data_IF_212251009987
#
_entry.id   IF_212251009987
#
_cell.length_a   1.000
_cell.length_b   1.000
_cell.length_c   1.000
_cell.angle_alpha   90.00
_cell.angle_beta   90.00
_cell.angle_gamma   90.00
#
_symmetry.space_group_name_H-M   'P 1'
#
loop_
_entity.id
_entity.type
_entity.pdbx_description
1 polymer ?
#
# COMPACT_ATOMS: atom_id res chain seq x y z
N UNK A 1 5.46 79.30 16.92
CA UNK A 1 5.87 79.51 17.92
C UNK A 1 6.46 78.04 18.56
N UNK A 2 7.47 77.85 19.28
CA UNK A 2 8.25 77.02 19.74
C UNK A 2 8.02 77.63 21.04
N UNK A 3 7.17 76.48 22.46
CA UNK A 3 8.74 76.33 23.80
C UNK A 3 9.09 74.76 23.85
N UNK A 4 10.22 74.23 24.06
CA UNK A 4 10.37 74.26 25.45
C UNK A 4 9.95 73.15 26.15
N UNK A 5 9.79 72.25 26.68
CA UNK A 5 11.46 71.27 27.22
C UNK A 5 11.30 71.26 28.73
N UNK A 6 11.26 70.46 29.50
CA UNK A 6 11.45 69.92 30.84
C UNK A 6 11.14 68.74 31.83
N UNK A 7 12.11 68.02 31.84
CA UNK A 7 12.38 66.69 33.09
C UNK A 7 11.38 65.45 33.62
N UNK A 8 12.11 64.74 33.70
CA UNK A 8 12.24 62.83 34.51
C UNK A 8 10.98 63.31 36.07
N UNK A 9 10.38 62.55 35.55
CA UNK A 9 10.15 61.45 36.94
C UNK A 9 10.19 59.90 36.82
N UNK A 10 10.32 59.20 37.56
CA UNK A 10 10.55 57.59 37.78
C UNK A 10 9.07 57.28 38.06
N UNK A 11 8.80 56.33 37.77
CA UNK A 11 7.35 55.18 38.32
C UNK A 11 6.59 54.23 37.19
N UNK A 12 7.10 52.93 37.80
CA UNK A 12 6.30 51.78 37.34
C UNK A 12 5.68 51.23 36.42
N UNK A 13 6.37 49.68 36.13
CA UNK A 13 5.23 49.18 35.71
C UNK A 13 5.05 48.51 34.06
N UNK A 14 5.13 47.46 32.99
CA UNK A 14 5.30 47.06 31.89
C UNK A 14 3.99 46.74 31.39
N UNK A 15 3.37 46.54 30.53
CA UNK A 15 4.64 45.64 29.56
C UNK A 15 3.96 45.59 28.14
N UNK A 16 5.03 44.75 27.04
CA UNK A 16 4.27 44.81 25.64
C UNK A 16 5.74 45.61 24.64
N UNK A 17 6.46 44.20 23.93
CA UNK A 17 6.39 44.20 22.27
C UNK A 17 6.89 45.57 21.53
N UNK A 18 8.39 45.52 21.58
CA UNK A 18 9.18 45.88 20.58
C UNK A 18 10.48 45.70 19.73
N UNK A 19 10.86 44.90 18.76
CA UNK A 19 11.52 45.58 17.91
C UNK A 19 13.05 44.94 18.09
N UNK A 20 13.24 43.45 18.02
CA UNK A 20 14.63 43.14 17.71
C UNK A 20 14.79 42.41 16.13
N UNK A 21 15.08 43.45 15.70
CA UNK A 21 15.13 43.30 14.30
C UNK A 21 16.55 43.40 14.10
N UNK A 22 17.34 42.26 14.03
CA UNK A 22 18.64 42.06 13.88
C UNK A 22 19.04 40.15 13.74
N UNK A 23 18.08 39.99 12.57
CA UNK A 23 18.66 38.46 11.99
C UNK A 23 19.82 38.77 11.34
N UNK A 24 21.09 38.56 11.74
CA UNK A 24 22.34 37.92 10.74
C UNK A 24 21.92 37.32 9.90
N UNK A 25 22.16 37.73 8.88
CA UNK A 25 22.20 37.34 7.39
C UNK A 25 23.09 35.68 7.43
N UNK A 26 22.71 34.68 6.52
CA UNK A 26 23.11 33.54 6.36
C UNK A 26 24.48 33.99 5.43
N UNK A 27 25.34 33.59 5.35
CA UNK A 27 26.68 33.48 4.98
C UNK A 27 25.98 32.45 3.46
N UNK A 28 25.67 32.88 2.93
CA UNK A 28 26.34 31.88 1.10
C UNK A 28 27.35 31.19 1.39
N UNK A 29 26.97 29.84 2.15
CA UNK A 29 27.72 28.99 1.39
C UNK A 29 27.22 28.43 -0.07
N UNK A 30 27.90 28.01 -0.83
CA UNK A 30 27.92 27.84 -2.14
C UNK A 30 27.59 26.45 -2.18
N UNK A 31 26.60 25.71 -1.72
CA UNK A 31 25.78 24.36 -2.01
C UNK A 31 26.26 24.48 -3.48
N UNK A 32 27.51 23.90 -4.35
CA UNK A 32 27.93 22.96 -5.39
C UNK A 32 27.06 21.70 -5.43
N UNK A 33 25.37 21.50 -5.72
CA UNK A 33 24.78 20.49 -5.94
C UNK A 33 25.73 19.55 -6.99
N UNK A 34 26.58 19.05 -6.85
CA UNK A 34 27.72 18.40 -7.78
C UNK A 34 26.32 17.01 -8.06
N UNK A 35 25.80 17.32 -9.27
CA UNK A 35 25.02 16.27 -10.05
C UNK A 35 26.32 15.61 -10.87
N UNK A 36 26.57 14.21 -11.01
CA UNK A 36 26.99 13.68 -11.83
C UNK A 36 28.27 13.28 -11.82
N UNK A 37 28.60 13.06 -10.13
CA UNK A 37 29.57 12.42 -9.89
C UNK A 37 29.48 10.82 -10.10
N UNK A 38 30.58 10.02 -10.88
CA UNK A 38 30.84 8.59 -10.95
C UNK A 38 32.14 8.51 -10.12
N UNK A 39 31.69 7.25 -9.30
CA UNK A 39 33.02 6.58 -8.62
C UNK A 39 32.97 5.23 -9.47
N UNK A 40 34.30 4.94 -9.39
CA UNK A 40 34.62 4.16 -10.30
C UNK A 40 35.77 3.22 -9.10
N UNK A 41 34.80 2.05 -9.31
CA UNK A 41 35.68 0.86 -8.08
C UNK A 41 34.10 0.66 -7.25
N UNK A 42 34.43 -0.68 -6.99
CA UNK A 42 33.47 -1.10 -5.89
C UNK A 42 34.26 -1.73 -4.40
N UNK A 43 34.60 -1.62 -3.39
CA UNK A 43 35.03 -2.01 -2.56
C UNK A 43 35.02 -3.37 -2.24
N UNK A 44 33.50 -4.20 -2.33
CA UNK A 44 33.03 -5.52 -2.13
C UNK A 44 31.75 -5.61 -2.98
N UNK A 45 30.94 -6.75 -3.29
CA UNK A 45 29.74 -6.86 -4.04
C UNK A 45 29.74 -8.40 -3.10
N UNK A 46 28.48 -8.39 -2.14
CA UNK A 46 27.79 -9.34 -1.05
C UNK A 46 26.83 -9.48 -1.18
N UNK A 47 26.41 -10.79 -2.34
CA UNK A 47 24.93 -10.81 -2.81
C UNK A 47 24.26 -9.68 -3.40
N UNK A 48 23.39 -8.78 -3.17
CA UNK A 48 22.70 -8.08 -3.75
C UNK A 48 23.05 -6.65 -3.22
N UNK A 49 24.11 -6.55 -2.38
CA UNK A 49 24.43 -5.46 -1.40
C UNK A 49 25.80 -5.34 -2.25
N UNK A 50 26.50 -4.11 -2.57
CA UNK A 50 27.55 -3.68 -3.07
C UNK A 50 28.27 -2.31 -2.32
N UNK A 51 29.11 -2.41 -1.77
CA UNK A 51 30.05 -1.40 -0.84
C UNK A 51 31.11 -0.72 -2.14
N UNK A 52 30.82 0.31 -1.58
CA UNK A 52 31.34 1.49 -2.13
C UNK A 52 32.25 2.71 -1.26
N UNK A 53 33.48 3.45 -1.54
CA UNK A 53 34.00 4.06 -0.23
C UNK A 53 32.80 5.71 -0.38
N UNK A 54 32.51 5.91 0.48
CA UNK A 54 31.40 6.87 0.45
C UNK A 54 31.82 8.32 0.02
N UNK A 55 31.07 8.54 -0.65
CA UNK A 55 31.07 9.51 -0.85
C UNK A 55 30.86 10.85 -0.27
N UNK A 56 31.31 12.53 -0.65
CA UNK A 56 30.59 12.79 0.20
C UNK A 56 29.46 14.05 -0.44
N UNK A 57 28.23 13.84 0.66
CA UNK A 57 26.88 13.81 0.45
C UNK A 57 25.87 12.78 0.26
N UNK A 58 26.26 11.92 0.16
CA UNK A 58 25.22 10.86 0.23
C UNK A 58 23.90 10.72 1.33
N UNK A 59 22.48 10.98 0.76
CA UNK A 59 21.72 10.44 1.71
C UNK A 59 21.17 8.95 1.95
N UNK A 60 20.59 8.97 2.88
CA UNK A 60 19.63 7.32 3.06
C UNK A 60 18.43 7.30 2.15
N UNK A 61 18.60 6.03 1.90
CA UNK A 61 17.31 6.20 0.95
C UNK A 61 17.68 6.68 -0.68
N UNK A 62 18.65 6.94 -0.51
CA UNK A 62 18.81 7.42 -1.84
C UNK A 62 18.79 6.53 -3.28
N UNK A 63 18.19 6.92 -4.35
CA UNK A 63 18.70 6.27 -5.65
C UNK A 63 20.11 6.18 -6.25
N UNK A 64 20.58 5.28 -6.37
CA UNK A 64 22.15 5.23 -6.86
C UNK A 64 22.15 4.47 -8.34
N UNK A 65 22.51 4.96 -9.70
CA UNK A 65 22.72 3.79 -10.60
C UNK A 65 23.96 3.61 -10.55
N UNK A 66 23.95 2.27 -11.13
CA UNK A 66 25.44 1.03 -11.13
C UNK A 66 25.31 0.89 -12.54
N UNK A 67 26.63 1.35 -12.90
CA UNK A 67 26.46 0.87 -14.19
C UNK A 67 27.67 -0.33 -13.88
N UNK A 68 27.60 -1.26 -15.21
CA UNK A 68 28.36 -2.04 -15.55
C UNK A 68 29.62 -1.69 -16.93
N UNK A 69 30.57 -2.75 -16.85
CA UNK A 69 31.38 -2.47 -17.89
C UNK A 69 30.86 -2.21 -19.44
N UNK A 70 29.92 -3.05 -19.85
CA UNK A 70 29.24 -2.86 -20.69
C UNK A 70 27.95 -1.90 -20.32
N UNK A 71 27.77 -0.76 -19.89
CA UNK A 71 27.21 0.90 -20.04
C UNK A 71 25.80 -0.28 -19.03
N UNK A 72 25.87 -1.07 -18.72
CA UNK A 72 24.14 -1.84 -17.93
C UNK A 72 24.27 -1.20 -17.15
N UNK A 73 22.98 -0.35 -17.07
CA UNK A 73 22.61 0.40 -16.30
C UNK A 73 21.35 -0.56 -15.39
N UNK A 74 21.91 -0.40 -13.57
CA UNK A 74 21.27 -1.16 -12.81
C UNK A 74 20.90 0.13 -11.36
N UNK A 75 19.62 0.22 -11.44
CA UNK A 75 19.38 1.20 -9.97
C UNK A 75 19.48 0.21 -8.58
N UNK A 76 19.76 1.05 -7.36
CA UNK A 76 19.61 0.77 -6.71
C UNK A 76 19.23 1.60 -5.22
N UNK A 77 19.22 0.95 -4.21
CA UNK A 77 19.30 2.51 -3.08
C UNK A 77 20.29 1.80 -2.14
N UNK A 78 20.60 3.29 -1.45
CA UNK A 78 21.22 3.19 -0.29
C UNK A 78 20.48 2.73 1.11
N UNK A 79 21.36 1.98 1.54
CA UNK A 79 20.92 0.84 2.59
C UNK A 79 21.47 1.29 4.30
N UNK A 80 22.77 1.61 4.11
CA UNK A 80 23.49 1.86 4.99
C UNK A 80 24.46 2.85 4.66
N UNK A 81 24.84 3.41 5.70
CA UNK A 81 26.41 4.53 5.36
C UNK A 81 26.99 4.64 6.60
N UNK A 82 28.30 4.28 7.13
CA UNK A 82 29.41 4.32 7.72
C UNK A 82 30.44 5.90 7.10
N UNK A 83 31.10 6.64 7.80
CA UNK A 83 32.49 7.85 7.53
C UNK A 83 32.90 7.24 6.30
N UNK A 84 33.10 5.71 5.97
CA UNK A 84 34.29 5.48 4.93
C UNK A 84 33.64 4.78 4.06
N UNK A 85 32.30 4.66 4.21
CA UNK A 85 31.66 3.66 3.04
C UNK A 85 30.50 3.67 3.43
N UNK A 86 29.83 3.50 1.69
CA UNK A 86 28.34 3.23 1.88
C UNK A 86 27.62 2.04 1.16
N UNK A 87 26.83 1.40 1.57
CA UNK A 87 26.39 -0.02 1.32
C UNK A 87 25.30 0.36 0.37
N UNK A 88 24.96 -0.26 -0.80
CA UNK A 88 23.87 0.03 -1.86
C UNK A 88 23.46 -1.27 -2.08
N UNK A 89 21.83 -1.54 -2.02
CA UNK A 89 21.34 -2.73 -2.57
C UNK A 89 20.91 -2.17 -4.02
N UNK A 90 21.50 -3.34 -4.68
CA UNK A 90 20.74 -3.77 -5.97
C UNK A 90 19.54 -3.89 -6.18
N UNK A 91 18.36 -3.38 -6.77
CA UNK A 91 17.34 -3.63 -7.66
C UNK A 91 17.37 -4.55 -8.39
N UNK A 92 18.15 -4.50 -8.90
CA UNK A 92 18.31 -5.84 -9.84
C UNK A 92 19.55 -7.03 -9.71
N UNK A 93 19.84 -7.79 -10.47
CA UNK A 93 21.20 -9.26 -10.40
C UNK A 93 22.06 -8.56 -10.04
N UNK A 94 23.60 -9.13 -9.39
CA UNK A 94 24.60 -8.09 -9.55
C UNK A 94 25.34 -9.06 -10.54
N UNK A 95 24.67 -9.58 -11.27
CA UNK A 95 25.66 -10.64 -12.50
C UNK A 95 26.34 -9.24 -13.62
N UNK A 96 27.56 -9.49 -14.05
CA UNK A 96 28.34 -8.38 -15.03
C UNK A 96 29.08 -7.33 -13.85
N UNK A 97 28.65 -7.46 -12.87
CA UNK A 97 29.29 -6.41 -11.66
C UNK A 97 30.98 -6.64 -11.49
N UNK A 98 31.72 -6.17 -12.16
CA UNK A 98 33.34 -6.43 -11.27
C UNK A 98 33.70 -5.40 -10.59
N UNK A 99 34.52 -5.39 -9.51
CA UNK A 99 34.80 -4.51 -8.42
C UNK A 99 35.48 -3.73 -9.39
N UNK A 100 36.37 -3.64 -10.10
CA UNK A 100 37.22 -2.76 -10.44
C UNK A 100 36.79 -1.65 -11.84
N UNK A 101 36.02 -2.15 -12.40
CA UNK A 101 35.31 -1.36 -13.64
C UNK A 101 34.14 -1.27 -13.75
N UNK A 102 33.33 -1.69 -12.50
CA UNK A 102 31.89 -1.05 -12.18
C UNK A 102 31.68 0.73 -11.64
N UNK A 103 30.76 1.65 -11.93
CA UNK A 103 30.52 2.90 -11.70
C UNK A 103 29.65 3.22 -11.07
N UNK A 104 29.43 3.62 -10.08
CA UNK A 104 28.14 3.97 -9.42
C UNK A 104 27.75 5.63 -9.31
N UNK A 105 26.71 5.96 -9.63
CA UNK A 105 26.48 7.41 -9.71
C UNK A 105 25.10 7.83 -8.32
N UNK A 106 25.32 8.25 -7.68
CA UNK A 106 24.39 9.19 -6.76
C UNK A 106 23.32 9.93 -7.51
N UNK A 107 22.28 9.78 -7.53
CA UNK A 107 21.27 10.90 -8.00
C UNK A 107 20.88 11.83 -7.00
N UNK A 108 21.40 11.37 -5.71
CA UNK A 108 21.17 12.91 -4.76
C UNK A 108 19.31 12.87 -4.45
N UNK A 109 18.67 12.26 -4.34
CA UNK A 109 16.94 11.85 -4.48
C UNK A 109 16.53 10.55 -4.33
N UNK A 110 15.27 11.10 -3.42
CA UNK A 110 15.08 9.49 -2.95
C UNK A 110 14.75 8.29 -4.48
N UNK A 111 13.83 7.64 -4.07
CA UNK A 111 13.25 7.16 -5.14
C UNK A 111 11.87 7.57 -5.31
N UNK A 112 11.41 7.84 -6.71
CA UNK A 112 10.08 9.19 -6.93
C UNK A 112 9.34 8.37 -8.58
N UNK A 113 8.18 8.23 -8.16
CA UNK A 113 7.35 7.78 -9.18
C UNK A 113 6.92 9.26 -10.09
N UNK A 114 7.24 9.08 -10.98
CA UNK A 114 6.35 10.20 -12.59
C UNK A 114 5.03 9.83 -12.90
N UNK A 115 4.08 10.66 -11.96
CA UNK A 115 2.84 10.60 -12.18
C UNK A 115 2.42 11.38 -12.78
N UNK A 116 0.96 11.56 -13.50
CA UNK A 116 0.25 12.42 -14.41
C UNK A 116 -1.29 11.69 -14.72
N UNK A 117 -1.82 12.24 -15.55
CA UNK A 117 -3.37 11.83 -15.63
C UNK A 117 -2.80 10.62 -16.71
N UNK A 118 -2.22 10.42 -17.92
CA UNK A 118 -1.56 9.19 -18.65
C UNK A 118 -1.34 7.95 -17.79
N UNK A 119 -1.51 8.37 -16.36
CA UNK A 119 -1.19 7.01 -15.35
C UNK A 119 -2.52 5.97 -15.55
N UNK A 120 -3.94 6.32 -16.25
CA UNK A 120 -4.90 5.49 -16.37
C UNK A 120 -5.31 4.63 -17.77
N UNK A 121 -5.20 3.28 -17.59
CA UNK A 121 -4.78 2.00 -18.80
C UNK A 121 -3.76 1.65 -18.66
N UNK A 122 -2.19 1.91 -18.26
CA UNK A 122 -1.18 1.54 -18.28
C UNK A 122 -0.92 0.73 -17.35
N UNK A 123 0.11 -0.03 -17.47
CA UNK A 123 1.02 -1.47 -17.15
C UNK A 123 2.23 -0.98 -17.02
N UNK A 124 2.85 -1.17 -15.69
CA UNK A 124 4.05 -0.46 -15.23
C UNK A 124 4.44 -2.04 -14.21
N UNK A 125 6.07 -1.78 -14.55
CA UNK A 125 6.17 -2.91 -13.06
C UNK A 125 6.60 -2.93 -11.82
N UNK A 126 7.32 -3.22 -11.21
CA UNK A 126 7.02 -2.73 -9.50
C UNK A 126 8.28 -1.79 -9.33
N UNK A 127 9.21 -1.19 -10.01
CA UNK A 127 9.49 -0.28 -10.20
C UNK A 127 8.90 1.50 -10.68
N UNK A 128 7.80 1.46 -11.11
CA UNK A 128 6.97 2.21 -12.31
C UNK A 128 7.70 2.48 -13.17
N UNK A 129 8.23 1.31 -13.88
CA UNK A 129 8.30 1.63 -15.41
C UNK A 129 7.41 1.14 -16.46
N UNK A 130 7.19 1.88 -17.36
CA UNK A 130 6.12 0.97 -17.93
C UNK A 130 6.57 -0.16 -18.81
N UNK A 131 5.42 -1.33 -18.63
CA UNK A 131 5.77 -2.63 -19.70
C UNK A 131 4.60 -2.77 -20.52
N UNK A 132 4.12 -1.91 -21.09
CA UNK A 132 2.82 -2.02 -21.87
C UNK A 132 3.31 -1.64 -23.11
N UNK A 133 4.62 -1.26 -23.69
CA UNK A 133 5.05 -1.11 -25.03
C UNK A 133 4.98 0.09 -25.14
N UNK A 134 4.42 1.26 -24.52
CA UNK A 134 4.28 2.63 -25.00
C UNK A 134 5.22 2.93 -24.15
N UNK A 135 5.75 4.51 -24.46
CA UNK A 135 6.17 5.07 -23.88
C UNK A 135 6.27 5.74 -22.62
N UNK A 136 7.70 6.44 -22.14
CA UNK A 136 7.28 7.18 -20.67
C UNK A 136 6.10 7.86 -20.44
N UNK A 137 5.35 8.24 -19.22
CA UNK A 137 4.69 9.04 -18.80
C UNK A 137 5.43 10.36 -19.17
N UNK A 138 4.30 11.29 -19.89
CA UNK A 138 4.79 13.05 -20.16
C UNK A 138 4.36 13.11 -18.77
N UNK A 139 5.34 13.97 -18.05
CA UNK A 139 4.51 14.65 -16.92
C UNK A 139 6.01 15.47 -15.83
N UNK A 140 5.66 16.45 -15.60
CA UNK A 140 6.34 17.34 -14.99
C UNK A 140 6.69 16.97 -13.18
N UNK A 141 5.44 16.49 -12.69
CA UNK A 141 5.29 15.89 -11.54
C UNK A 141 6.52 14.54 -11.23
N UNK A 142 6.88 14.67 -10.20
CA UNK A 142 7.45 13.54 -9.82
C UNK A 142 7.03 13.43 -8.27
N UNK A 143 7.01 12.16 -7.28
CA UNK A 143 6.43 12.44 -6.14
C UNK A 143 7.03 11.08 -5.74
N UNK A 144 7.82 11.47 -4.13
CA UNK A 144 8.22 9.98 -3.21
C UNK A 144 7.47 9.33 -3.20
N UNK A 145 7.48 7.91 -3.44
CA UNK A 145 7.06 6.64 -3.50
C UNK A 145 7.27 6.39 -1.84
N UNK A 146 7.67 7.12 -0.85
CA UNK A 146 7.49 6.99 0.65
C UNK A 146 6.38 7.34 0.83
N UNK A 147 5.73 8.28 0.18
CA UNK A 147 4.62 9.04 0.54
C UNK A 147 5.03 9.86 1.98
N UNK A 148 4.08 10.71 2.11
CA UNK A 148 4.09 11.42 3.44
C UNK A 148 2.56 11.46 4.39
N UNK A 149 3.12 10.66 5.60
CA UNK A 149 1.85 10.25 6.89
C UNK A 149 0.92 11.66 6.55
N UNK A 150 -0.21 11.31 6.58
CA UNK A 150 -1.48 12.25 6.52
C UNK A 150 -1.99 12.61 8.22
N UNK A 151 -2.12 13.87 8.34
CA UNK A 151 -2.07 14.69 9.01
C UNK A 151 -3.75 14.25 10.58
N UNK A 152 -3.44 13.43 11.27
CA UNK A 152 -4.69 13.39 11.66
C UNK A 152 -6.45 13.82 11.97
N UNK A 153 -5.88 15.18 11.87
CA UNK A 153 -6.71 16.34 11.84
C UNK A 153 -7.72 16.43 11.14
N UNK A 154 -6.58 16.54 9.55
CA UNK A 154 -7.35 16.36 8.01
C UNK A 154 -7.53 15.46 7.55
N UNK A 155 -7.64 14.25 8.32
CA UNK A 155 -9.09 13.34 8.35
C UNK A 155 -10.12 13.50 8.17
N UNK A 156 -10.83 13.44 7.48
CA UNK A 156 -12.52 13.21 7.10
C UNK A 156 -13.02 11.87 7.67
N UNK A 157 -13.78 11.84 8.70
CA UNK A 157 -14.18 10.32 9.14
C UNK A 157 -15.29 9.46 8.06
N UNK A 158 -14.82 8.44 7.20
CA UNK A 158 -15.50 7.55 6.08
C UNK A 158 -16.87 7.33 6.33
N UNK A 159 -17.74 7.63 5.31
CA UNK A 159 -19.58 6.94 5.58
C UNK A 159 -19.73 6.64 4.28
N UNK A 160 -19.81 6.83 3.33
CA UNK A 160 -19.98 6.47 1.59
C UNK A 160 -19.45 4.83 1.72
N UNK A 161 -20.53 4.14 1.33
CA UNK A 161 -20.12 2.35 0.89
C UNK A 161 -19.69 2.34 -0.26
N UNK A 162 -19.10 1.54 -1.02
CA UNK A 162 -18.80 0.86 -2.06
C UNK A 162 -19.44 -0.08 -2.33
N UNK A 163 -20.33 -0.87 -3.47
CA UNK A 163 -20.74 -1.44 -3.93
C UNK A 163 -19.61 -2.32 -5.03
N UNK A 164 -19.83 -3.66 -3.95
CA UNK A 164 -18.91 -4.74 -5.03
C UNK A 164 -19.31 -5.70 -5.34
N UNK A 165 -20.82 -5.85 -5.36
CA UNK A 165 -21.52 -6.79 -6.26
C UNK A 165 -21.72 -8.48 -5.55
N UNK A 166 -21.31 -8.48 -4.30
CA UNK A 166 -21.03 -9.52 -3.95
C UNK A 166 -21.45 -9.95 -2.47
N UNK A 167 -22.57 -10.31 -2.39
CA UNK A 167 -23.71 -10.55 -0.95
C UNK A 167 -23.26 -10.70 0.16
N UNK A 168 -22.11 -11.22 0.36
CA UNK A 168 -21.15 -11.51 1.71
C UNK A 168 -20.51 -10.66 2.05
N UNK A 169 -19.87 -9.50 0.91
CA UNK A 169 -19.14 -8.39 1.49
C UNK A 169 -20.53 -7.04 1.67
N UNK A 170 -20.88 -7.03 0.57
CA UNK A 170 -22.40 -5.63 0.33
C UNK A 170 -22.97 -6.06 1.80
N UNK A 171 -24.01 -6.98 2.01
CA UNK A 171 -24.62 -7.54 2.89
C UNK A 171 -24.13 -7.68 4.51
N UNK A 172 -23.36 -8.18 4.46
CA UNK A 172 -22.40 -8.58 5.68
C UNK A 172 -21.72 -8.23 6.70
N UNK A 173 -20.29 -7.29 5.17
CA UNK A 173 -19.02 -7.19 5.47
C UNK A 173 -19.48 -5.68 4.95
N UNK A 174 -20.03 -5.08 4.85
CA UNK A 174 -19.83 -3.47 3.68
C UNK A 174 -18.69 -2.57 3.55
N UNK A 175 -18.08 -2.25 2.71
CA UNK A 175 -17.06 -1.77 2.42
C UNK A 175 -17.25 -0.08 2.30
N UNK A 176 -16.60 0.48 2.93
CA UNK A 176 -16.61 1.75 3.08
C UNK A 176 -15.49 2.56 2.36
N UNK A 177 -16.22 3.47 1.78
CA UNK A 177 -14.63 4.96 0.93
C UNK A 177 -13.97 4.98 1.85
N UNK A 178 -12.37 5.34 1.89
CA UNK A 178 -11.86 5.15 2.84
C UNK A 178 -10.87 4.08 3.69
N UNK A 179 -12.35 2.76 3.55
CA UNK A 179 -11.61 2.17 4.70
C UNK A 179 -10.29 1.49 4.07
N UNK A 180 -9.56 0.15 4.92
CA UNK A 180 -8.79 -0.83 4.72
C UNK A 180 -9.53 -2.12 5.17
N UNK A 181 -9.74 -2.46 4.66
CA UNK A 181 -10.41 -4.27 4.50
C UNK A 181 -9.48 -5.04 3.29
N UNK A 182 -9.22 -6.03 4.23
CA UNK A 182 -8.47 -6.88 3.83
C UNK A 182 -8.72 -8.14 3.23
N UNK A 183 -8.56 -9.01 2.17
CA UNK A 183 -8.53 -10.24 2.26
C UNK A 183 -7.83 -11.31 2.60
N UNK A 184 -8.11 -12.30 3.75
CA UNK A 184 -7.54 -13.36 4.05
C UNK A 184 -7.72 -14.72 3.62
N UNK A 185 -7.09 -15.21 2.54
CA UNK A 185 -6.88 -16.33 2.02
C UNK A 185 -6.58 -17.52 2.40
N UNK A 186 -6.27 -18.51 1.59
CA UNK A 186 -5.34 -20.05 1.88
C UNK A 186 -4.44 -20.57 0.59
N UNK A 187 -3.63 -21.18 0.72
CA UNK A 187 -2.97 -21.57 -1.05
C UNK A 187 -3.86 -22.44 -1.65
N UNK A 188 -4.75 -22.02 -2.98
CA UNK A 188 -5.35 -22.88 -3.74
C UNK A 188 -6.72 -22.38 -3.25
N UNK A 189 -7.11 -21.72 -2.55
CA UNK A 189 -8.33 -20.70 -2.85
C UNK A 189 -8.71 -19.75 -3.74
N UNK A 190 -9.72 -19.29 -4.14
CA UNK A 190 -10.05 -18.53 -5.72
C UNK A 190 -9.69 -17.13 -5.13
N UNK A 191 -9.12 -17.07 -4.52
CA UNK A 191 -8.63 -14.95 -4.54
C UNK A 191 -8.66 -14.43 -5.23
N UNK A 192 -8.16 -14.56 -6.36
CA UNK A 192 -7.90 -14.33 -7.52
C UNK A 192 -8.78 -13.33 -8.56
N UNK A 193 -9.59 -14.96 -8.37
CA UNK A 193 -11.33 -14.99 -8.97
C UNK A 193 -12.21 -13.40 -8.23
N UNK A 194 -11.80 -14.08 -7.16
CA UNK A 194 -12.71 -12.36 -6.22
C UNK A 194 -12.12 -11.36 -6.24
N UNK A 195 -10.96 -11.12 -6.03
CA UNK A 195 -10.40 -9.53 -6.76
C UNK A 195 -10.84 -9.48 -7.87
N UNK A 196 -10.78 -9.92 -8.97
CA UNK A 196 -10.73 -9.82 -10.57
C UNK A 196 -12.11 -9.34 -10.59
N UNK A 197 -13.39 -9.82 -9.68
CA UNK A 197 -14.80 -9.39 -9.87
C UNK A 197 -14.79 -8.57 -9.10
N UNK A 198 -13.91 -8.05 -8.21
CA UNK A 198 -14.23 -7.10 -7.53
C UNK A 198 -14.01 -5.52 -8.40
N UNK A 199 -12.79 -5.82 -9.07
CA UNK A 199 -12.20 -4.38 -9.82
C UNK A 199 -13.39 -4.20 -10.62
N UNK A 200 -14.04 -5.51 -11.41
CA UNK A 200 -15.04 -5.16 -12.70
C UNK A 200 -16.44 -4.60 -11.99
N UNK A 201 -16.76 -5.09 -10.90
CA UNK A 201 -17.98 -4.56 -10.24
C UNK A 201 -18.23 -3.65 -9.49
N UNK A 202 -16.71 -3.23 -8.60
CA UNK A 202 -17.30 -1.77 -7.86
C UNK A 202 -17.47 -0.78 -8.42
N UNK A 203 -18.29 -0.11 -7.93
CA UNK A 203 -19.20 1.17 -8.28
C UNK A 203 -19.84 1.55 -7.38
N UNK A 204 -20.02 3.20 -7.38
CA UNK A 204 -20.48 3.77 -7.02
C UNK A 204 -21.89 3.83 -6.57
N UNK A 205 -22.49 4.07 -6.15
CA UNK A 205 -23.87 4.27 -6.03
C UNK A 205 -24.25 5.65 -5.15
N UNK A 206 -24.98 6.65 -5.35
CA UNK A 206 -25.41 7.73 -5.04
C UNK A 206 -27.00 7.00 -4.02
N UNK A 207 -27.15 7.09 -3.23
CA UNK A 207 -28.37 7.19 -2.05
C UNK A 207 -29.89 7.28 -3.17
N UNK A 208 -30.16 7.78 -4.15
CA UNK A 208 -31.33 7.70 -5.32
C UNK A 208 -31.04 6.57 -5.71
N UNK A 209 -30.19 5.24 -5.43
CA UNK A 209 -30.02 4.69 -6.51
C UNK A 209 -30.16 4.44 -7.84
N UNK A 210 -29.71 5.43 -8.60
CA UNK A 210 -29.57 5.49 -10.31
C UNK A 210 -28.10 5.30 -9.90
N UNK A 211 -27.62 4.30 -10.88
CA UNK A 211 -26.39 4.39 -11.46
C UNK A 211 -25.80 5.24 -12.00
N UNK A 212 -25.04 6.26 -11.52
CA UNK A 212 -24.49 7.38 -12.06
C UNK A 212 -24.58 8.04 -13.56
N UNK A 213 -25.92 8.53 -13.84
CA UNK A 213 -25.71 8.55 -15.47
C UNK A 213 -25.64 9.95 -15.92
N UNK A 214 -25.17 11.26 -15.12
CA UNK A 214 -25.18 12.32 -15.67
C UNK A 214 -23.93 13.09 -14.52
N UNK A 215 -23.43 13.27 -13.68
CA UNK A 215 -22.50 13.08 -12.57
C UNK A 215 -22.02 11.79 -12.06
N UNK A 216 -21.45 11.25 -12.47
CA UNK A 216 -20.40 10.10 -12.24
C UNK A 216 -19.21 10.69 -11.33
N UNK A 217 -19.18 10.63 -10.13
CA UNK A 217 -17.89 10.81 -9.68
C UNK A 217 -17.34 9.85 -10.42
N UNK A 218 -15.92 9.93 -10.54
CA UNK A 218 -14.65 9.35 -11.00
C UNK A 218 -14.34 8.19 -9.97
N UNK A 219 -14.58 6.95 -10.71
CA UNK A 219 -13.98 6.00 -10.00
C UNK A 219 -12.62 5.09 -10.54
N UNK A 220 -11.90 4.95 -10.09
CA UNK A 220 -10.50 4.03 -10.88
C UNK A 220 -10.04 3.51 -9.65
N UNK A 221 -9.08 2.35 -10.21
CA UNK A 221 -8.70 1.18 -9.42
C UNK A 221 -6.81 1.76 -9.80
N UNK A 222 -6.52 1.02 -8.60
CA UNK A 222 -5.02 0.58 -8.68
C UNK A 222 -4.93 -0.19 -8.30
N UNK A 223 -4.65 -1.43 -9.05
CA UNK A 223 -4.20 -2.82 -9.28
C UNK A 223 -2.73 -3.07 -9.02
N UNK A 224 -2.13 -3.68 -7.96
CA UNK A 224 -0.68 -4.27 -7.75
C UNK A 224 -0.75 -5.58 -7.26
N UNK A 225 0.30 -6.14 -8.32
CA UNK A 225 0.44 -7.26 -7.86
C UNK A 225 1.79 -7.94 -7.60
N UNK A 226 2.12 -8.37 -6.85
CA UNK A 226 3.76 -8.76 -5.52
C UNK A 226 4.34 -10.10 -5.79
N UNK A 227 5.07 -10.47 -6.15
CA UNK A 227 5.39 -11.52 -6.75
C UNK A 227 4.58 -13.02 -7.24
N UNK A 228 4.12 -12.91 -8.01
CA UNK A 228 2.78 -13.34 -8.77
C UNK A 228 3.34 -13.83 -9.80
N UNK A 229 3.11 -15.44 -9.99
CA UNK A 229 2.99 -15.96 -11.04
C UNK A 229 2.59 -15.50 -12.54
N UNK A 230 3.30 -15.54 -13.29
CA UNK A 230 2.57 -15.39 -15.08
C UNK A 230 1.60 -15.46 -15.40
N UNK A 231 1.07 -16.72 -14.74
CA UNK A 231 -0.29 -17.02 -15.07
C UNK A 231 -1.18 -16.51 -14.17
N UNK A 232 -1.19 -16.29 -13.10
CA UNK A 232 -1.63 -15.52 -12.47
C UNK A 232 -1.60 -13.74 -12.91
N UNK A 233 -0.77 -13.19 -13.30
CA UNK A 233 -0.50 -12.05 -13.82
C UNK A 233 -1.26 -11.81 -15.30
N UNK A 234 -1.15 -12.73 -15.82
CA UNK A 234 -2.05 -12.77 -17.27
C UNK A 234 -3.40 -13.03 -16.81
N UNK A 235 -3.89 -14.07 -16.35
CA UNK A 235 -5.40 -14.08 -15.80
C UNK A 235 -5.91 -12.34 -15.53
N UNK A 236 -5.28 -11.75 -14.93
CA UNK A 236 -5.71 -10.58 -14.39
C UNK A 236 -5.79 -9.80 -15.74
N UNK A 237 -4.76 -9.62 -16.17
CA UNK A 237 -4.84 -8.57 -17.67
C UNK A 237 -5.83 -9.00 -18.78
N UNK A 238 -6.20 -10.15 -19.10
CA UNK A 238 -6.98 -10.76 -19.70
C UNK A 238 -8.40 -10.62 -19.47
N UNK A 239 -8.50 -10.77 -17.98
CA UNK A 239 -9.97 -10.57 -17.22
C UNK A 239 -10.32 -8.70 -17.42
N UNK A 240 -9.13 -7.86 -17.22
CA UNK A 240 -9.73 -6.30 -17.34
C UNK A 240 -9.88 -5.90 -18.54
N UNK A 241 -8.91 -6.67 -19.48
CA UNK A 241 -9.37 -6.31 -21.18
C UNK A 241 -10.20 -6.50 -21.75
N UNK A 242 -10.64 -8.00 -21.25
CA UNK A 242 -12.02 -8.94 -21.98
C UNK A 242 -13.58 -8.17 -21.56
N UNK A 243 -13.55 -7.16 -20.04
CA UNK A 243 -14.51 -6.37 -19.42
C UNK A 243 -14.56 -4.65 -19.78
N UNK A 244 -13.72 -4.89 -20.39
CA UNK A 244 -13.25 -3.12 -20.84
C UNK A 244 -12.57 -2.01 -19.61
N UNK A 245 -12.39 -2.92 -18.50
CA UNK A 245 -11.99 -1.93 -17.01
C UNK A 245 -10.99 -1.48 -16.93
N UNK A 246 -10.12 -2.08 -17.84
CA UNK A 246 -8.61 -1.46 -17.81
C UNK A 246 -8.50 0.23 -18.59
N UNK A 247 -9.10 1.07 -18.89
CA UNK A 247 -9.26 2.04 -19.17
C UNK A 247 -9.21 2.96 -17.99
N UNK A 248 -9.83 2.50 -16.70
CA UNK A 248 -10.02 2.83 -15.62
C UNK A 248 -8.86 2.06 -14.36
N UNK A 249 -8.01 1.61 -14.94
CA UNK A 249 -7.21 0.39 -14.32
C UNK A 249 -5.91 0.80 -14.35
N UNK A 250 -5.34 0.98 -13.29
CA UNK A 250 -3.31 1.52 -13.35
C UNK A 250 -3.09 0.06 -12.55
N UNK A 251 -2.01 -0.85 -13.78
CA UNK A 251 -1.48 -1.92 -13.03
C UNK A 251 -0.29 -1.36 -12.93
N UNK A 252 0.28 -2.16 -11.55
CA UNK A 252 1.55 -2.76 -10.86
C UNK A 252 1.78 -4.09 -11.07
N UNK A 253 2.57 -4.51 -12.02
CA UNK A 253 3.33 -6.03 -12.23
C UNK A 253 4.34 -6.09 -11.25
N UNK A 254 4.91 -6.99 -10.36
CA UNK A 254 6.19 -7.50 -9.79
C UNK A 254 5.79 -9.11 -9.75
N UNK A 255 6.63 -9.56 -10.73
CA UNK A 255 6.82 -11.16 -10.89
C UNK A 255 7.44 -11.97 -9.86
N UNK A 256 7.21 -12.83 -10.13
CA UNK A 256 8.00 -14.31 -9.20
C UNK A 256 9.07 -14.07 -9.53
N UNK A 257 9.63 -14.23 -10.41
CA UNK A 257 11.07 -13.94 -11.09
C UNK A 257 11.77 -12.28 -10.77
N UNK A 258 10.94 -11.30 -10.71
CA UNK A 258 11.00 -9.91 -10.01
C UNK A 258 11.99 -10.52 -9.00
N UNK A 259 13.06 -9.56 -8.33
CA UNK A 259 13.78 -9.01 -7.77
C UNK A 259 12.91 -8.76 -6.32
N UNK A 260 13.21 -9.48 -5.00
CA UNK A 260 12.68 -9.01 -4.18
C UNK A 260 12.52 -7.24 -3.46
N UNK A 261 13.46 -6.89 -3.92
CA UNK A 261 13.65 -5.18 -3.77
C UNK A 261 12.36 -4.72 -4.72
N UNK A 262 12.46 -5.64 -5.78
CA UNK A 262 11.01 -4.37 -6.14
C UNK A 262 9.48 -4.83 -5.84
N UNK A 263 9.81 -6.12 -5.71
CA UNK A 263 8.30 -6.75 -4.85
C UNK A 263 7.78 -5.37 -3.65
N UNK A 264 9.23 -5.03 -2.84
CA UNK A 264 8.68 -3.96 -1.66
C UNK A 264 8.58 -2.71 -2.09
N UNK A 265 9.03 -2.23 -3.77
CA UNK A 265 8.92 -1.08 -3.73
C UNK A 265 7.25 -0.91 -4.40
N UNK A 266 6.81 -1.70 -5.32
CA UNK A 266 5.65 -2.09 -6.33
C UNK A 266 4.66 -1.17 -5.51
N UNK A 267 3.89 -2.00 -4.11
CA UNK A 267 2.92 -1.50 -3.37
C UNK A 267 2.98 0.65 -3.00
N UNK A 268 4.38 0.94 -2.65
CA UNK A 268 4.47 2.41 -2.74
C UNK A 268 4.15 3.30 -3.89
N UNK A 269 4.71 2.28 -5.15
CA UNK A 269 4.61 2.97 -6.51
C UNK A 269 3.10 3.15 -6.65
N UNK A 270 2.49 1.76 -6.34
CA UNK A 270 0.57 1.91 -6.28
C UNK A 270 0.42 2.68 -5.37
N UNK A 271 0.63 3.33 -4.18
CA UNK A 271 -0.30 4.24 -3.39
C UNK A 271 0.47 5.47 -3.67
N UNK A 272 1.65 5.54 -3.98
CA UNK A 272 1.58 7.35 -4.59
C UNK A 272 1.02 7.57 -5.45
N UNK A 273 0.46 6.55 -6.74
CA UNK A 273 -0.42 6.94 -7.64
C UNK A 273 -1.44 7.19 -7.82
N UNK A 274 -2.11 6.17 -6.12
CA UNK A 274 -3.61 6.30 -5.69
C UNK A 274 -3.63 7.29 -4.82
N UNK A 275 -2.34 8.34 -4.39
CA UNK A 275 -2.68 9.45 -3.69
C UNK A 275 -2.63 10.16 -4.77
N UNK A 276 -1.81 10.35 -6.08
CA UNK A 276 -1.93 11.49 -6.83
C UNK A 276 -3.35 11.55 -7.20
N UNK A 277 -4.17 10.49 -8.02
CA UNK A 277 -5.21 10.15 -8.28
C UNK A 277 -6.33 10.50 -7.01
N UNK A 278 -6.57 10.37 -5.99
CA UNK A 278 -7.22 10.76 -5.38
C UNK A 278 -7.50 12.10 -4.72
N UNK A 279 -5.73 12.67 -3.99
CA UNK A 279 -6.28 14.05 -3.35
C UNK A 279 -6.01 14.86 -4.49
N UNK A 280 -5.09 14.63 -5.14
CA UNK A 280 -5.04 15.74 -6.63
C UNK A 280 -6.04 16.15 -7.49
N UNK A 281 -6.51 14.76 -7.74
CA UNK A 281 -7.49 14.64 -9.26
C UNK A 281 -9.19 14.20 -8.86
N UNK A 282 -9.12 14.57 -7.15
CA UNK A 282 -10.02 14.39 -6.97
C UNK A 282 -11.35 12.88 -6.56
N UNK A 283 -10.39 11.69 -7.34
CA UNK A 283 -11.15 10.92 -8.05
C UNK A 283 -11.02 9.85 -6.56
N UNK A 284 -12.35 8.74 -6.98
CA UNK A 284 -12.47 7.73 -5.76
C UNK A 284 -11.44 6.75 -6.12
N UNK A 285 -10.94 6.27 -5.40
CA UNK A 285 -9.45 5.08 -5.80
C UNK A 285 -9.40 4.27 -4.88
N UNK A 286 -9.87 2.72 -5.55
CA UNK A 286 -9.87 1.59 -4.80
C UNK A 286 -8.61 1.06 -5.03
N UNK A 287 -7.66 0.90 -4.36
CA UNK A 287 -6.21 -0.18 -4.07
C UNK A 287 -6.16 -1.24 -4.28
N UNK A 288 -5.73 -2.54 -4.86
CA UNK A 288 -6.18 -4.00 -4.80
C UNK A 288 -4.53 -4.53 -5.07
N UNK A 289 -4.16 -4.76 -3.91
CA UNK A 289 -2.59 -5.50 -3.94
C UNK A 289 -3.01 -6.28 -2.98
N UNK A 290 -2.08 -7.23 -4.08
CA UNK A 290 -2.44 -9.10 -3.94
C UNK A 290 -0.75 -9.92 -4.37
N UNK A 291 0.34 -10.44 -3.80
CA UNK A 291 0.16 -10.78 -2.47
C UNK A 291 1.31 -10.00 -1.30
N UNK A 292 0.27 -9.64 -0.38
CA UNK A 292 1.00 -9.15 1.15
C UNK A 292 1.78 -10.17 1.77
N UNK A 293 1.59 -11.55 1.15
CA UNK A 293 2.22 -12.87 1.98
C UNK A 293 3.60 -12.20 0.73
N UNK A 294 3.55 -12.39 -0.34
CA UNK A 294 4.70 -11.94 -0.89
C UNK A 294 5.90 -11.21 -0.71
N UNK A 295 4.77 -10.14 0.11
CA UNK A 295 5.68 -9.00 0.32
C UNK A 295 6.51 -9.24 1.72
N UNK A 296 5.51 -9.28 2.30
CA UNK A 296 6.25 -10.02 4.03
C UNK A 296 7.32 -11.32 3.38
N UNK A 297 7.39 -12.06 2.69
CA UNK A 297 8.94 -12.56 2.28
C UNK A 297 9.89 -11.80 1.93
N UNK A 298 9.38 -11.32 1.08
CA UNK A 298 10.72 -10.34 0.12
C UNK A 298 11.02 -9.45 1.22
N UNK A 299 10.63 -8.90 2.68
CA UNK A 299 10.72 -7.98 3.64
C UNK A 299 11.79 -9.26 4.62
N UNK A 300 11.38 -10.13 4.85
CA UNK A 300 12.10 -11.35 5.63
C UNK A 300 13.56 -11.35 4.85
N UNK A 301 13.01 -11.60 3.44
CA UNK A 301 14.58 -11.82 2.42
C UNK A 301 15.55 -10.90 3.11
N UNK A 302 15.31 -9.61 2.35
CA UNK A 302 15.84 -8.49 3.12
C UNK A 302 16.46 -8.46 4.46
N UNK A 303 15.88 -8.38 5.05
CA UNK A 303 15.99 -7.81 6.88
C UNK A 303 17.04 -9.57 7.00
N UNK A 304 17.14 -10.83 6.33
CA UNK A 304 17.80 -11.96 6.76
C UNK A 304 19.41 -11.77 6.10
N UNK A 305 19.28 -10.81 4.83
CA UNK A 305 20.28 -10.80 3.90
C UNK A 305 21.48 -9.54 4.73
N UNK A 306 20.87 -8.30 5.73
CA UNK A 306 21.32 -7.46 6.72
C UNK A 306 21.94 -7.97 7.86
N UNK A 307 21.52 -9.60 8.11
CA UNK A 307 22.08 -9.76 9.49
C UNK A 307 21.23 -8.74 10.23
N UNK A 308 20.04 -9.21 10.09
CA UNK A 308 19.20 -8.21 11.26
C UNK A 308 18.45 -9.38 12.51
N UNK A 309 18.40 -9.34 13.74
CA UNK A 309 17.97 -9.89 14.73
C UNK A 309 16.72 -10.50 14.07
N UNK A 310 15.78 -11.56 13.79
CA UNK A 310 14.94 -11.95 13.19
C UNK A 310 13.85 -12.27 14.78
N UNK A 311 12.78 -11.71 14.48
CA UNK A 311 11.53 -11.86 15.18
C UNK A 311 11.13 -13.43 15.42
N UNK A 312 8.98 -12.98 15.39
CA UNK A 312 8.94 -14.60 15.44
C UNK A 312 8.51 -14.36 14.35
N UNK A 313 8.53 -16.06 14.25
CA UNK A 313 8.52 -16.92 12.82
C UNK A 313 9.88 -16.39 11.57
N UNK A 314 10.74 -15.45 12.17
CA UNK A 314 11.90 -15.13 11.24
C UNK A 314 11.45 -13.80 10.14
N UNK A 315 10.62 -13.25 10.88
CA UNK A 315 9.71 -12.04 10.25
C UNK A 315 10.82 -10.81 11.27
N UNK A 316 11.09 -9.71 10.39
CA UNK A 316 12.12 -8.64 10.75
C UNK A 316 10.96 -7.91 12.36
N UNK A 317 11.52 -7.55 12.92
CA UNK A 317 10.93 -6.72 14.39
C UNK A 317 10.08 -5.86 14.25
N UNK A 318 10.56 -4.81 12.97
CA UNK A 318 9.57 -3.94 12.24
C UNK A 318 8.92 -3.88 11.45
N UNK A 319 8.28 -5.55 10.84
CA UNK A 319 7.25 -5.79 9.95
C UNK A 319 6.08 -5.20 10.21
N UNK A 320 5.57 -4.89 11.88
CA UNK A 320 4.14 -4.17 11.81
C UNK A 320 4.23 -2.72 11.30
N UNK A 321 5.21 -1.76 11.79
CA UNK A 321 5.75 -0.41 11.51
C UNK A 321 5.46 -0.30 9.55
N UNK A 322 6.27 -1.22 9.11
CA UNK A 322 6.53 -1.35 7.92
C UNK A 322 5.11 -1.70 7.08
N UNK A 323 4.09 -2.69 7.44
CA UNK A 323 2.99 -2.53 6.79
C UNK A 323 1.92 -1.74 7.34
N UNK A 324 2.13 -0.93 8.59
CA UNK A 324 1.00 0.76 8.59
C UNK A 324 1.30 1.61 8.01
N UNK A 325 3.03 1.90 7.67
CA UNK A 325 3.34 2.81 6.17
C UNK A 325 2.93 2.36 5.12
N UNK A 326 2.17 1.19 4.62
CA UNK A 326 1.24 1.11 3.53
C UNK A 326 -0.23 1.19 3.96
N UNK A 327 -0.54 0.77 4.96
CA UNK A 327 -1.97 0.20 5.03
C UNK A 327 -3.06 1.99 5.71
N UNK A 328 -2.13 2.45 6.40
CA UNK A 328 -2.51 4.24 6.75
C UNK A 328 -2.41 5.14 5.99
N UNK A 329 -1.84 5.42 4.45
CA UNK A 329 -2.32 5.65 3.32
C UNK A 329 -3.73 5.71 2.31
N UNK A 330 -4.44 4.84 3.55
CA UNK A 330 -5.91 5.02 3.23
C UNK A 330 -6.80 6.34 3.95
N UNK A 331 -7.86 6.55 3.12
CA UNK A 331 -9.05 7.66 3.75
C UNK A 331 -9.33 8.39 2.93
N UNK A 332 -9.93 9.65 3.50
CA UNK A 332 -10.71 11.03 2.86
C UNK A 332 -9.80 11.93 3.69
N UNK A 333 -9.61 13.27 3.02
CA UNK A 333 -8.62 14.20 3.49
C UNK A 333 -9.61 15.67 3.49
N UNK A 334 -9.86 16.20 4.50
CA UNK A 334 -10.79 17.47 4.29
C UNK A 334 -9.65 18.62 3.38
N UNK A 335 -10.77 19.11 2.13
CA UNK A 335 -10.78 19.44 1.29
C UNK A 335 -10.42 19.26 0.08
N UNK A 336 -10.34 17.95 -0.01
CA UNK A 336 -10.53 16.80 -1.50
C UNK A 336 -11.99 16.10 -1.53
N UNK A 337 -12.21 16.07 -2.49
CA UNK A 337 -13.46 15.13 -2.93
C UNK A 337 -13.25 13.37 -2.88
N UNK A 338 -12.26 13.32 -3.54
CA UNK A 338 -11.29 11.84 -3.53
C UNK A 338 -11.62 11.23 -2.14
N UNK A 339 -11.07 9.55 -2.25
CA UNK A 339 -10.88 8.96 -1.49
C UNK A 339 -10.15 7.60 -1.84
N UNK A 340 -9.17 6.78 -0.86
CA UNK A 340 -8.13 6.02 -1.14
C UNK A 340 -9.06 5.06 -0.29
N UNK A 341 -9.46 3.99 -0.62
CA UNK A 341 -9.64 2.46 -0.24
C UNK A 341 -8.61 1.38 -0.81
N UNK A 342 -8.71 0.69 0.44
CA UNK A 342 -7.38 -0.72 0.26
C UNK A 342 -8.37 -1.60 0.50
N UNK A 343 -7.79 -2.71 -0.57
CA UNK A 343 -8.03 -4.39 -0.08
C UNK A 343 -6.93 -4.93 -0.40
N UNK A 344 -6.26 -4.81 0.60
CA UNK A 344 -5.07 -6.17 0.50
C UNK A 344 -4.91 -7.39 0.77
N UNK A 345 -4.96 -8.32 -0.01
CA UNK A 345 -5.36 -9.41 0.07
C UNK A 345 -4.05 -10.44 0.04
N UNK A 346 -3.96 -11.30 0.96
CA UNK A 346 -2.83 -11.96 1.92
C UNK A 346 -3.64 -13.50 1.84
N UNK A 347 -2.32 -14.24 1.44
CA UNK A 347 -2.50 -15.58 1.56
C UNK A 347 -1.87 -16.82 2.96
N UNK A 348 -2.56 -16.52 3.92
CA UNK A 348 -2.08 -17.48 5.06
C UNK A 348 -1.69 -18.93 4.81
N UNK A 349 -0.31 -18.50 5.64
CA UNK A 349 0.14 -20.50 5.70
C UNK A 349 -0.63 -21.15 6.17
N UNK A 350 -0.67 -22.49 5.52
CA UNK A 350 -1.61 -22.81 6.50
C UNK A 350 -2.44 -22.84 6.97
N UNK A 351 -3.27 -21.88 6.36
CA UNK A 351 -4.64 -21.24 6.75
C UNK A 351 -4.67 -21.06 8.23
N UNK A 352 -3.42 -20.51 9.16
CA UNK A 352 -3.17 -19.83 10.10
C UNK A 352 -3.43 -18.84 10.50
N UNK A 353 -4.47 -17.94 11.48
CA UNK A 353 -4.79 -17.07 11.49
C UNK A 353 -3.77 -16.14 12.44
N UNK A 354 -3.17 -16.73 13.52
CA UNK A 354 -2.06 -16.68 14.04
C UNK A 354 -0.92 -16.17 13.33
N UNK A 355 -0.69 -16.26 12.38
CA UNK A 355 0.65 -16.61 11.84
C UNK A 355 0.62 -14.67 11.82
N UNK A 356 2.24 -14.33 11.92
CA UNK A 356 2.34 -13.09 12.07
C UNK A 356 1.80 -11.85 10.85
N UNK A 357 1.55 -12.41 9.43
CA UNK A 357 1.08 -11.47 8.47
C UNK A 357 -0.38 -11.22 8.86
N UNK A 358 -1.44 -12.77 9.07
CA UNK A 358 -2.43 -12.27 9.29
C UNK A 358 -2.65 -11.44 10.56
N UNK A 359 -2.19 -11.60 11.14
CA UNK A 359 -2.24 -11.77 12.83
C UNK A 359 -1.76 -9.39 13.06
N UNK A 360 -0.84 -9.17 12.47
CA UNK A 360 -0.27 -7.73 12.45
C UNK A 360 -1.06 -7.21 11.64
N UNK A 361 -1.55 -7.72 10.44
CA UNK A 361 -3.02 -6.64 9.62
C UNK A 361 -3.98 -6.27 10.48
N UNK A 362 -4.63 -7.57 11.09
CA UNK A 362 -5.73 -7.28 11.83
C UNK A 362 -5.76 -6.34 12.87
N UNK A 363 -4.60 -6.04 12.86
CA UNK A 363 -4.06 -4.88 14.16
C UNK A 363 -4.32 -3.96 13.37
N UNK A 364 -3.60 -3.66 12.15
CA UNK A 364 -3.72 -2.10 11.60
C UNK A 364 -5.01 -1.83 11.03
N UNK A 365 -5.59 -2.98 9.80
CA UNK A 365 -6.70 -3.03 9.74
C UNK A 365 -7.72 -2.53 10.07
N UNK A 366 -9.24 -2.26 9.56
CA UNK A 366 -10.41 -2.05 10.29
C UNK A 366 -11.34 -3.17 10.16
N UNK A 367 -11.04 -4.73 9.97
CA UNK A 367 -11.71 -5.91 10.07
C UNK A 367 -10.69 -6.94 8.78
N UNK A 368 -11.51 -7.78 8.41
CA UNK A 368 -10.97 -8.96 7.49
C UNK A 368 -12.08 -9.72 6.75
N UNK A 369 -11.86 -9.83 5.86
CA UNK A 369 -12.75 -10.81 4.97
C UNK A 369 -12.03 -12.03 4.82
N UNK A 370 -12.36 -12.89 5.54
CA UNK A 370 -11.64 -14.76 5.49
C UNK A 370 -12.46 -15.70 4.47
N UNK A 371 -11.65 -16.13 3.48
CA UNK A 371 -11.89 -17.16 2.36
C UNK A 371 -11.96 -18.43 3.45
N UNK A 372 -12.76 -19.19 3.48
CA UNK A 372 -12.88 -20.53 3.82
C UNK A 372 -12.53 -21.81 3.16
N UNK A 373 -11.69 -22.53 3.29
CA UNK A 373 -11.61 -24.06 2.71
C UNK A 373 -12.74 -24.79 2.47
N UNK A 374 -12.86 -25.02 4.14
CA UNK A 374 -14.56 -25.76 3.83
C UNK A 374 -15.60 -25.77 2.77
N UNK A 375 -16.17 -24.38 2.70
CA UNK A 375 -16.88 -23.42 1.31
C UNK A 375 -16.13 -24.00 0.31
N UNK A 376 -14.88 -23.80 0.15
CA UNK A 376 -14.60 -24.03 -1.04
C UNK A 376 -14.62 -25.74 -1.99
N UNK A 377 -14.08 -25.85 -1.14
CA UNK A 377 -14.28 -27.81 -0.87
C UNK A 377 -15.65 -28.29 -1.62
N UNK A 378 -17.02 -27.29 -1.22
CA UNK A 378 -18.66 -27.84 -1.46
C UNK A 378 -18.92 -27.04 -2.91
N UNK A 379 -17.77 -26.35 -3.61
CA UNK A 379 -17.82 -25.97 -4.90
C UNK A 379 -19.00 -24.38 -4.65
N UNK A 380 -18.92 -23.87 -3.42
CA UNK A 380 -19.21 -22.66 -2.86
C UNK A 380 -18.29 -21.40 -3.33
N UNK A 381 -19.38 -20.45 -3.88
CA UNK A 381 -18.13 -19.73 -4.32
C UNK A 381 -19.73 -17.84 -4.45
N UNK A 382 -18.64 -16.70 -3.62
CA UNK A 382 -17.16 -17.02 -3.38
C UNK A 382 -17.25 -17.62 -2.01
N UNK A 383 -16.60 -18.18 -1.39
CA UNK A 383 -16.26 -18.98 -0.39
C UNK A 383 -15.86 -18.21 0.59
N UNK A 384 -16.89 -16.93 0.92
CA UNK A 384 -16.82 -16.04 2.56
C UNK A 384 -16.65 -16.79 3.42
N UNK A 385 -16.27 -17.06 4.59
CA UNK A 385 -16.78 -17.33 5.86
C UNK A 385 -17.69 -16.21 6.72
N UNK A 386 -18.64 -16.03 6.74
CA UNK A 386 -19.45 -15.41 7.79
C UNK A 386 -18.77 -15.01 9.46
N UNK A 387 -18.79 -15.77 9.79
CA UNK A 387 -18.27 -15.49 11.29
C UNK A 387 -17.19 -14.94 11.34
N UNK A 388 -15.75 -15.23 10.76
CA UNK A 388 -14.16 -14.36 11.09
C UNK A 388 -14.49 -13.62 10.57
N UNK A 389 -15.03 -13.05 9.61
CA UNK A 389 -15.05 -11.97 8.37
C UNK A 389 -15.87 -10.97 9.42
N UNK A 390 -15.42 -9.61 9.65
CA UNK A 390 -15.58 -8.51 10.13
C UNK A 390 -15.32 -7.23 9.70
N UNK A 391 -15.96 -6.13 9.19
CA UNK A 391 -15.89 -4.56 9.15
C UNK A 391 -16.27 -3.55 9.98
N UNK A 392 -15.29 -2.72 10.63
CA UNK A 392 -15.70 -2.50 11.66
C UNK A 392 -16.53 -0.99 11.55
N UNK A 393 -16.43 -0.50 9.95
CA UNK A 393 -16.67 0.95 9.91
C UNK A 393 -18.71 0.78 9.36
N UNK A 394 -18.52 -0.77 8.95
CA UNK A 394 -20.05 -0.83 8.40
C UNK A 394 -20.96 -0.46 9.21
N UNK A 395 -21.05 -0.49 11.01
CA UNK A 395 -22.37 0.94 11.27
C UNK A 395 -22.46 1.80 10.74
N UNK A 396 -21.34 2.48 10.34
CA UNK A 396 -21.26 4.01 10.18
C UNK A 396 -21.97 4.17 8.85
N UNK A 397 -21.66 3.04 7.55
CA UNK A 397 -22.49 3.57 6.43
C UNK A 397 -23.20 2.84 5.66
N UNK A 398 -23.91 1.93 6.85
CA UNK A 398 -25.16 1.61 6.41
C UNK A 398 -26.49 2.34 7.32
N UNK A 399 -27.42 1.98 7.00
CA UNK A 399 -29.14 2.60 7.26
C UNK A 399 -29.67 3.59 6.66
N UNK A 400 -30.27 4.35 6.97
CA UNK A 400 -31.46 5.26 6.29
C UNK A 400 -30.55 6.74 5.63
N UNK A 401 -30.86 7.09 4.03
CA UNK A 401 -30.07 7.78 3.46
C UNK A 401 -28.80 7.74 2.80
N UNK A 402 -28.19 5.60 3.06
CA UNK A 402 -27.18 5.57 2.70
C UNK A 402 -27.37 4.05 1.80
N UNK A 403 -27.67 3.29 2.33
CA UNK A 403 -28.32 1.97 1.71
C UNK A 403 -29.83 1.74 2.34
N UNK A 404 -30.38 0.33 2.64
CA UNK A 404 -31.91 0.76 3.37
C UNK A 404 -31.83 0.31 4.67
N UNK A 405 -33.14 1.36 5.40
CA UNK A 405 -33.09 1.16 7.05
C UNK A 405 -32.89 -0.30 7.33
N UNK A 406 -33.37 -1.35 7.08
CA UNK A 406 -33.22 -2.83 7.53
C UNK A 406 -32.02 -3.30 7.26
N UNK A 407 -31.09 -2.94 6.77
CA UNK A 407 -29.52 -3.73 6.51
C UNK A 407 -29.39 -3.87 7.69
N UNK A 408 -28.81 -3.34 8.50
CA UNK A 408 -28.33 -3.31 9.93
C UNK A 408 -28.97 -4.75 10.43
N UNK A 409 -30.08 -4.47 10.80
CA UNK A 409 -30.90 -5.63 11.52
C UNK A 409 -30.71 -6.96 10.61
N UNK A 410 -31.13 -7.09 9.20
CA UNK A 410 -31.04 -8.15 8.40
C UNK A 410 -29.58 -8.86 8.26
N UNK A 411 -28.78 -7.99 8.48
CA UNK A 411 -26.95 -8.33 8.68
C UNK A 411 -26.85 -9.29 9.80
N UNK A 412 -27.57 -8.52 11.14
CA UNK A 412 -26.99 -8.87 12.45
C UNK A 412 -28.21 -9.97 12.56
N UNK A 413 -29.33 -9.78 12.07
CA UNK A 413 -30.00 -11.46 12.00
C UNK A 413 -29.84 -12.67 11.53
N UNK A 414 -29.13 -12.25 10.11
CA UNK A 414 -28.40 -13.85 9.56
C UNK A 414 -27.15 -13.67 10.11
N UNK A 415 -26.00 -12.59 10.71
CA UNK A 415 -25.31 -13.27 11.36
C UNK A 415 -25.40 -14.57 12.89
N UNK A 416 -27.01 -13.83 13.67
CA UNK A 416 -27.00 -14.82 14.73
C UNK A 416 -27.56 -15.94 14.74
N UNK A 417 -28.38 -16.10 13.04
CA UNK A 417 -28.93 -17.62 12.77
C UNK A 417 -27.44 -18.24 12.09
N UNK A 418 -26.80 -17.86 11.57
CA UNK A 418 -25.63 -18.49 11.23
C UNK A 418 -24.79 -19.24 12.19
N UNK A 419 -24.56 -18.03 13.17
CA UNK A 419 -24.10 -18.48 14.83
C UNK A 419 -24.64 -19.65 15.39
N UNK A 420 -26.30 -19.69 15.46
CA UNK A 420 -26.90 -20.35 15.85
C UNK A 420 -26.92 -21.96 15.24
N UNK A 421 -26.55 -22.03 13.71
CA UNK A 421 -26.53 -23.59 12.91
C UNK A 421 -25.19 -23.60 13.18
N UNK A 422 -24.25 -23.27 13.25
CA UNK A 422 -22.89 -23.83 13.83
C UNK A 422 -22.61 -24.45 14.65
N UNK A 423 -23.41 -23.47 16.12
CA UNK A 423 -23.26 -24.76 17.15
C UNK A 423 -23.95 -25.77 17.15
N UNK A 424 -25.14 -25.45 16.76
CA UNK A 424 -26.02 -26.76 16.66
C UNK A 424 -25.60 -27.91 15.65
N UNK A 425 -25.28 -27.49 14.65
CA UNK A 425 -24.11 -28.20 13.76
C UNK A 425 -22.71 -29.37 14.53
N UNK A 426 -22.46 -28.73 15.40
CA UNK A 426 -21.27 -29.25 16.25
C UNK A 426 -21.79 -29.79 17.46
N UNK A 427 -22.64 -29.85 18.11
CA UNK A 427 -23.70 -30.77 19.10
C UNK A 427 -23.89 -31.66 17.75
N UNK A 428 -24.42 -31.65 17.18
CA UNK A 428 -25.10 -32.77 16.47
C UNK A 428 -23.72 -33.84 15.97
N UNK A 429 -22.77 -33.34 15.77
CA UNK A 429 -21.40 -34.21 15.61
C UNK A 429 -20.96 -34.93 16.39
N UNK A 430 -20.88 -33.99 17.63
CA UNK A 430 -20.52 -34.71 18.78
C UNK A 430 -21.85 -35.69 19.22
N UNK A 431 -22.95 -35.88 18.62
CA UNK A 431 -23.51 -36.99 19.30
C UNK A 431 -23.82 -38.23 18.49
N UNK A 432 -23.39 -38.09 16.94
CA UNK A 432 -23.51 -38.62 16.18
C UNK A 432 -21.71 -40.07 16.11
N UNK A 433 -21.31 -39.16 16.92
CA UNK A 433 -19.47 -39.86 17.37
C UNK A 433 -19.86 -40.85 18.78
N UNK A 434 -20.76 -40.58 19.64
CA UNK A 434 -21.49 -41.01 20.80
C UNK A 434 -21.80 -42.10 20.16
N UNK A 435 -22.99 -42.42 19.19
CA UNK A 435 -23.72 -43.39 18.77
C UNK A 435 -22.62 -44.21 18.33
N UNK A 436 -21.70 -44.01 17.26
CA UNK A 436 -20.92 -44.92 16.97
C UNK A 436 -19.67 -45.56 17.95
N UNK A 437 -19.43 -44.57 18.71
CA UNK A 437 -18.53 -45.89 19.49
C UNK A 437 -19.28 -46.32 20.72
N UNK A 438 -20.77 -46.03 20.86
CA UNK A 438 -21.76 -46.95 22.12
C UNK A 438 -22.13 -48.34 20.66
N UNK A 439 -21.67 -48.35 19.89
CA UNK A 439 -22.17 -49.74 19.30
C UNK A 439 -20.97 -50.61 19.10
N UNK A 440 -19.66 -50.58 19.63
CA UNK A 440 -18.25 -51.34 19.87
C UNK A 440 -18.29 -51.70 21.09
#
# INVERSE_FOLDING_TARGET
>A
MTPRGLRNSSGTCGPALKNWNAVTAPKRCCEVTMKGIEYRGLTRIEGPVVITQRSRNVGFNEVVAVYDREEGRRLGRVVDMSEDWTAVQLFGNNTGLSADDSRVEFLGKPMELRVGPGLLGRIFNGLGEPIDGYGNIFSSSCYDVNGLPINPYARTYPRDFIQTGISAIDGMNTLIRGQKLPIFSGNGLPHNRLAAQIVRQATIINADGSSSGKSAEPFVVVFCAMGVKYDVARFFLDDFERTGVLANVVVFLSLADAPSLERLVAPKCALTAAEYLAYEKNMHVLVVMTDMTNYCEALREVSSIRGEVPSRKGYPGYLYSDLASLYERAGKISGSTGSITQIPILTMPNDDISHPIPDLSGYITEGQIVLDRELSQRGVYPPVAGLPSLSRLMKDGIGPGMTREDHKDVSSQLFAAYSKVKQVRNLASHHRRRRTFGQR
#
